data_IF_772969732347
#
_entry.id   IF_772969732347
#
_cell.length_a   1.000
_cell.length_b   1.000
_cell.length_c   1.000
_cell.angle_alpha   90.00
_cell.angle_beta   90.00
_cell.angle_gamma   90.00
#
_symmetry.space_group_name_H-M   'P 1'
#
loop_
_entity.id
_entity.type
_entity.pdbx_description
1 polymer ?
#
# COMPACT_ATOMS: atom_id res chain seq x y z
N UNK A 1 25.46 21.82 36.52
CA UNK A 1 24.63 21.53 34.74
C UNK A 1 25.20 20.01 34.36
N UNK A 2 23.83 19.72 33.65
CA UNK A 2 24.15 18.71 32.96
C UNK A 2 23.71 18.91 31.36
N UNK A 3 24.38 19.03 30.88
CA UNK A 3 25.09 19.26 29.06
C UNK A 3 24.08 17.84 28.89
N UNK A 4 22.89 17.65 28.47
CA UNK A 4 22.77 16.28 27.41
C UNK A 4 22.91 16.89 26.26
N UNK A 5 23.84 15.76 25.58
CA UNK A 5 24.21 15.94 24.16
C UNK A 5 22.04 15.80 23.42
N UNK A 6 21.37 16.51 22.49
CA UNK A 6 20.67 16.13 22.16
C UNK A 6 20.80 15.80 20.72
N UNK A 7 20.48 14.27 20.03
CA UNK A 7 20.53 14.41 19.03
C UNK A 7 20.28 15.07 17.90
N UNK A 8 21.20 14.51 17.11
CA UNK A 8 20.56 15.78 15.86
C UNK A 8 19.69 15.05 14.96
N UNK A 9 18.80 15.64 14.70
CA UNK A 9 17.67 15.44 13.91
C UNK A 9 18.41 15.17 12.26
N UNK A 10 17.73 13.49 11.81
CA UNK A 10 18.82 12.95 10.57
C UNK A 10 17.99 13.72 9.94
N UNK A 11 16.27 14.05 9.73
CA UNK A 11 15.74 13.96 8.91
C UNK A 11 14.85 14.78 8.98
N UNK A 12 14.57 16.20 8.37
CA UNK A 12 13.77 16.80 8.01
C UNK A 12 12.07 16.95 7.47
N UNK A 13 11.38 16.98 8.50
CA UNK A 13 9.77 17.09 8.31
C UNK A 13 9.38 18.16 7.38
N UNK A 14 9.95 18.25 5.99
CA UNK A 14 9.63 19.52 4.76
C UNK A 14 9.72 18.71 3.99
N UNK A 15 9.79 19.15 2.79
CA UNK A 15 10.08 18.87 1.00
C UNK A 15 11.03 19.02 1.09
N UNK A 16 12.28 19.99 1.90
CA UNK A 16 13.57 19.92 1.55
C UNK A 16 14.21 18.53 2.37
N UNK A 17 13.81 17.72 2.61
CA UNK A 17 14.60 16.70 3.36
C UNK A 17 15.23 16.04 2.57
N UNK A 18 16.42 15.71 2.93
CA UNK A 18 17.46 14.91 1.93
C UNK A 18 17.35 13.32 2.22
N UNK A 19 16.43 12.79 2.53
CA UNK A 19 15.26 11.27 3.15
C UNK A 19 15.38 11.01 1.81
N UNK A 20 15.56 9.70 1.37
CA UNK A 20 14.89 9.12 -0.26
C UNK A 20 15.05 7.80 0.13
N UNK A 21 13.84 7.20 -0.24
CA UNK A 21 13.19 5.76 -0.46
C UNK A 21 13.60 5.62 -2.49
N UNK A 22 14.27 4.32 -2.73
CA UNK A 22 14.62 4.69 -3.66
C UNK A 22 14.58 2.78 -4.18
N UNK A 23 13.47 2.59 -4.83
CA UNK A 23 13.13 0.97 -5.46
C UNK A 23 14.81 0.75 -5.71
N UNK A 24 14.96 -0.66 -5.41
CA UNK A 24 16.07 -1.34 -5.78
C UNK A 24 15.46 -2.43 -6.68
N UNK A 25 16.20 -3.39 -7.81
CA UNK A 25 15.67 -3.73 -8.83
C UNK A 25 14.85 -5.01 -8.84
N UNK A 26 14.01 -5.48 -7.93
CA UNK A 26 13.37 -6.02 -6.97
C UNK A 26 12.13 -5.16 -6.81
N UNK A 27 12.07 -3.70 -7.22
CA UNK A 27 10.73 -3.17 -6.41
C UNK A 27 10.64 -3.14 -5.58
N UNK A 28 11.37 -3.15 -4.28
CA UNK A 28 11.18 -2.85 -3.07
C UNK A 28 12.36 -1.38 -2.95
N UNK A 29 12.04 -0.91 -1.59
CA UNK A 29 12.80 0.86 -0.81
C UNK A 29 12.33 -0.04 0.58
N UNK A 30 13.75 0.39 1.08
CA UNK A 30 13.87 -0.11 1.99
C UNK A 30 15.09 1.06 2.79
N UNK A 31 14.48 1.56 3.83
CA UNK A 31 15.18 2.67 4.84
C UNK A 31 15.16 2.18 6.06
N UNK A 32 16.25 2.55 7.29
CA UNK A 32 16.19 2.85 8.87
C UNK A 32 16.24 4.02 9.11
N UNK A 33 15.13 4.97 10.18
CA UNK A 33 15.61 5.82 10.81
C UNK A 33 15.59 5.87 11.73
N UNK A 34 15.25 6.83 13.10
CA UNK A 34 14.56 6.80 14.47
C UNK A 34 14.39 8.28 14.48
N UNK A 35 12.69 8.28 15.36
CA UNK A 35 12.45 9.13 15.80
C UNK A 35 13.20 10.08 17.06
N UNK A 36 14.13 11.00 17.18
CA UNK A 36 14.75 11.07 18.15
C UNK A 36 14.58 11.91 19.08
N UNK A 37 13.33 12.54 18.81
CA UNK A 37 12.40 13.47 20.11
C UNK A 37 11.07 13.47 20.12
N UNK A 38 10.47 13.68 20.77
CA UNK A 38 9.24 13.95 21.14
C UNK A 38 8.25 14.74 20.32
N UNK A 39 7.40 14.70 19.38
CA UNK A 39 6.83 14.80 17.99
C UNK A 39 7.55 15.33 17.23
N UNK A 40 8.94 14.70 17.16
CA UNK A 40 9.97 14.65 15.50
C UNK A 40 9.04 13.96 14.25
N UNK A 41 9.26 14.20 13.55
CA UNK A 41 9.15 13.77 12.22
C UNK A 41 9.54 13.50 10.96
N UNK A 42 9.94 12.23 10.16
CA UNK A 42 10.90 12.43 9.35
C UNK A 42 10.14 12.24 8.07
N UNK A 43 10.69 12.37 7.38
CA UNK A 43 10.33 12.59 5.79
C UNK A 43 11.21 11.94 4.85
N UNK A 44 10.70 11.21 4.00
CA UNK A 44 11.57 10.58 2.89
C UNK A 44 10.87 11.25 1.31
N UNK A 45 11.38 11.21 0.69
CA UNK A 45 11.00 11.56 -0.90
C UNK A 45 11.22 9.97 -1.17
N UNK A 46 9.76 9.46 -2.21
CA UNK A 46 9.89 8.96 -2.74
C UNK A 46 9.18 8.90 -4.56
N UNK A 47 9.58 8.28 -5.08
CA UNK A 47 8.76 8.43 -6.73
C UNK A 47 7.91 7.21 -6.98
N UNK A 48 6.66 7.84 -7.36
CA UNK A 48 5.73 6.90 -7.47
C UNK A 48 5.12 7.08 -8.72
N UNK A 49 4.46 5.95 -9.46
CA UNK A 49 3.64 4.97 -10.87
C UNK A 49 2.40 5.75 -10.76
N UNK A 50 1.97 6.62 -11.71
CA UNK A 50 0.31 6.92 -11.86
C UNK A 50 -0.49 5.18 -11.77
N UNK A 51 -1.73 5.16 -11.20
CA UNK A 51 -2.42 3.99 -11.26
C UNK A 51 -1.57 2.51 -10.13
N UNK A 52 -0.18 2.90 -10.21
CA UNK A 52 0.39 1.78 -9.55
C UNK A 52 -0.14 1.55 -7.50
N UNK A 53 -0.66 0.47 -7.34
CA UNK A 53 -0.73 0.39 -5.99
C UNK A 53 0.64 -0.12 -5.52
N UNK A 54 1.00 0.60 -3.92
CA UNK A 54 1.99 -0.01 -3.41
C UNK A 54 1.53 -0.09 -1.79
N UNK A 55 2.29 -1.35 -1.17
CA UNK A 55 2.33 -1.45 0.53
C UNK A 55 3.46 -0.85 1.06
N UNK A 56 3.17 0.33 1.92
CA UNK A 56 3.83 1.50 2.61
C UNK A 56 3.78 0.85 4.24
N UNK A 57 5.21 0.10 4.80
CA UNK A 57 5.19 -0.26 6.67
C UNK A 57 5.75 0.61 6.72
N UNK A 58 5.68 0.97 8.71
CA UNK A 58 6.76 1.55 9.14
C UNK A 58 6.70 0.36 10.49
N UNK A 59 7.99 -0.33 10.35
CA UNK A 59 7.75 -1.77 11.11
C UNK A 59 8.82 -0.78 12.55
N UNK A 60 8.51 -1.19 13.71
CA UNK A 60 9.02 -0.51 14.89
C UNK A 60 9.28 -1.81 16.32
N UNK A 61 8.97 -1.78 17.12
CA UNK A 61 9.74 -2.85 18.16
C UNK A 61 8.30 -3.81 18.06
N UNK A 62 7.50 -3.71 17.78
CA UNK A 62 6.14 -5.05 17.47
C UNK A 62 6.87 -6.57 16.41
N UNK A 63 7.67 -5.78 15.46
CA UNK A 63 8.40 -7.03 14.91
C UNK A 63 9.82 -6.99 14.24
N UNK A 64 10.58 -6.02 15.71
CA UNK A 64 12.09 -6.15 16.52
C UNK A 64 12.85 -5.24 15.22
N UNK A 65 11.66 -4.61 13.90
CA UNK A 65 12.55 -3.96 13.17
C UNK A 65 12.90 -2.78 13.17
N UNK A 66 12.80 -2.44 14.92
CA UNK A 66 13.19 -1.14 15.53
C UNK A 66 12.69 -0.98 16.66
N UNK A 67 12.91 0.33 17.51
CA UNK A 67 12.35 0.27 18.94
C UNK A 67 11.34 1.14 18.91
N UNK A 68 10.55 1.92 18.09
CA UNK A 68 9.88 2.88 18.09
C UNK A 68 8.14 1.97 18.34
N UNK A 69 7.68 2.44 19.38
CA UNK A 69 6.62 1.63 19.85
C UNK A 69 5.69 1.30 18.93
N UNK A 70 4.85 2.57 18.46
CA UNK A 70 3.84 2.79 17.54
C UNK A 70 4.13 3.84 16.32
N UNK A 71 4.47 3.17 15.24
CA UNK A 71 5.08 4.54 14.23
C UNK A 71 3.45 4.65 13.33
N UNK A 72 3.89 5.91 13.24
CA UNK A 72 2.45 6.71 12.30
C UNK A 72 3.21 6.86 10.98
N UNK A 73 2.47 6.50 10.08
CA UNK A 73 2.76 6.95 8.48
C UNK A 73 1.90 7.54 7.95
N UNK A 74 2.24 9.01 7.61
CA UNK A 74 1.98 9.52 6.37
C UNK A 74 2.36 9.64 5.14
N UNK A 75 1.44 9.79 4.17
CA UNK A 75 1.40 9.80 2.66
C UNK A 75 1.40 11.55 2.47
N UNK A 76 2.08 12.41 1.77
CA UNK A 76 2.07 13.14 1.53
C UNK A 76 2.65 13.89 -0.36
N UNK A 77 1.80 14.74 -0.79
CA UNK A 77 2.29 15.38 -2.11
C UNK A 77 3.24 16.01 -1.83
N UNK A 78 4.02 15.79 -3.52
CA UNK A 78 5.04 16.84 -3.60
C UNK A 78 5.50 18.11 -2.79
N UNK A 79 3.89 18.87 -2.88
CA UNK A 79 3.71 19.98 -2.15
C UNK A 79 3.72 20.12 -0.29
N UNK A 80 3.97 18.76 0.14
CA UNK A 80 3.77 17.96 1.22
C UNK A 80 2.41 18.14 1.83
N UNK A 81 1.40 18.72 1.28
CA UNK A 81 -0.40 18.40 1.49
C UNK A 81 -0.34 16.74 2.16
N UNK A 82 -1.08 16.37 3.06
CA UNK A 82 -1.59 15.20 3.75
C UNK A 82 -2.19 14.76 2.50
N UNK A 83 -1.98 13.17 2.39
CA UNK A 83 -2.78 12.60 1.76
C UNK A 83 -3.02 11.42 2.34
N UNK A 84 -2.72 10.55 3.25
CA UNK A 84 -3.33 9.63 3.86
C UNK A 84 -2.44 9.83 5.21
N UNK A 85 -3.15 8.87 6.02
CA UNK A 85 -2.27 8.58 7.50
C UNK A 85 -2.66 7.25 8.04
N UNK A 86 -1.82 6.24 8.92
CA UNK A 86 -2.01 5.14 9.77
C UNK A 86 -1.36 5.11 10.84
N UNK A 87 -1.48 5.00 11.79
CA UNK A 87 -1.05 4.76 13.17
C UNK A 87 -1.05 2.89 13.22
N UNK A 88 -1.32 1.85 12.53
CA UNK A 88 -1.93 0.36 12.63
C UNK A 88 -2.28 -0.17 11.54
N UNK A 89 -2.48 -1.05 11.28
CA UNK A 89 -2.86 -2.47 10.25
C UNK A 89 -1.51 -3.02 9.71
N UNK A 90 -0.39 -2.94 10.22
CA UNK A 90 0.69 -3.74 10.25
C UNK A 90 0.47 -5.24 10.57
N UNK A 91 1.15 -6.01 9.95
CA UNK A 91 1.42 -7.35 9.93
C UNK A 91 1.37 -7.88 11.05
N UNK A 92 2.33 -7.13 12.10
CA UNK A 92 2.44 -7.56 13.45
C UNK A 92 2.37 -6.37 14.47
N UNK A 93 1.73 -6.82 15.75
CA UNK A 93 1.19 -5.21 16.86
C UNK A 93 0.87 -4.30 16.25
N UNK A 94 1.52 -3.31 16.65
CA UNK A 94 1.11 -1.92 16.49
C UNK A 94 2.19 -1.15 15.10
N UNK A 95 2.23 -2.00 14.58
CA UNK A 95 3.43 -1.22 13.44
C UNK A 95 2.55 -0.97 12.68
N UNK A 96 2.83 0.21 11.70
CA UNK A 96 1.73 0.92 10.61
C UNK A 96 2.12 0.06 9.00
N UNK A 97 0.58 0.01 8.65
CA UNK A 97 0.97 -0.04 7.06
C UNK A 97 -0.48 0.83 6.13
N UNK A 98 0.02 1.41 4.84
CA UNK A 98 -1.04 2.14 4.36
C UNK A 98 -0.63 1.24 2.83
N UNK A 99 -1.68 0.94 2.16
CA UNK A 99 -2.01 0.69 0.67
C UNK A 99 -2.47 2.23 0.00
N UNK A 100 -1.37 2.00 -0.57
CA UNK A 100 -1.83 3.38 -1.60
C UNK A 100 -1.24 3.10 -3.00
N UNK A 101 -2.56 3.68 -3.51
CA UNK A 101 -2.89 4.12 -5.33
C UNK A 101 -1.98 5.13 -5.70
N UNK A 102 -1.14 5.64 -6.51
CA UNK A 102 -0.45 6.91 -7.02
C UNK A 102 -1.53 7.56 -7.78
N UNK A 103 -2.07 8.38 -7.79
CA UNK A 103 -3.06 9.32 -8.52
C UNK A 103 -2.32 9.83 -9.74
N UNK A 104 -0.73 10.00 -9.68
CA UNK A 104 -0.40 10.57 -10.89
C UNK A 104 1.39 10.00 -10.91
N UNK A 105 1.91 10.39 -11.80
CA UNK A 105 3.74 10.30 -11.94
C UNK A 105 4.24 11.12 -10.65
N UNK A 106 4.83 11.04 -9.80
CA UNK A 106 5.31 12.16 -9.09
C UNK A 106 6.44 11.39 -8.23
N UNK A 107 6.95 12.80 -7.34
CA UNK A 107 7.46 12.58 -6.10
C UNK A 107 6.38 12.56 -5.04
N UNK A 108 6.46 11.93 -4.00
CA UNK A 108 6.13 11.94 -2.65
C UNK A 108 6.86 11.80 -1.11
N UNK A 109 6.07 12.14 -0.64
CA UNK A 109 6.83 12.05 0.79
C UNK A 109 5.88 11.33 1.69
N UNK A 110 6.83 10.28 2.28
CA UNK A 110 6.48 9.32 3.18
C UNK A 110 7.07 9.88 4.94
N UNK A 111 6.19 10.49 5.43
CA UNK A 111 6.29 10.96 6.98
C UNK A 111 5.86 9.38 7.79
N UNK A 112 7.02 9.83 9.07
CA UNK A 112 6.90 8.86 9.53
C UNK A 112 6.79 10.02 11.19
N UNK A 113 6.03 9.79 11.89
CA UNK A 113 6.61 9.96 13.65
C UNK A 113 5.93 8.35 14.35
N UNK A 114 5.72 8.96 16.02
CA UNK A 114 4.88 8.30 16.96
C UNK A 114 3.70 8.56 16.78
N UNK A 115 2.78 7.23 17.28
CA UNK A 115 1.35 7.49 17.21
C UNK A 115 1.16 8.89 18.46
N UNK A 116 0.50 9.60 18.29
CA UNK A 116 0.04 10.22 19.26
C UNK A 116 1.38 11.23 20.06
N UNK A 117 2.46 11.31 19.26
CA UNK A 117 3.42 11.74 19.39
C UNK A 117 4.30 11.16 21.43
N UNK A 118 3.62 9.97 21.59
CA UNK A 118 4.04 9.74 22.67
C UNK A 118 5.29 8.84 22.65
N UNK A 119 6.34 8.55 21.90
CA UNK A 119 7.84 7.78 21.96
C UNK A 119 8.59 8.07 21.01
N UNK A 120 9.79 8.10 21.64
CA UNK A 120 11.25 8.14 20.14
C UNK A 120 11.66 6.70 20.27
N UNK A 121 12.39 5.98 19.03
CA UNK A 121 13.03 5.01 19.00
C UNK A 121 13.24 4.81 17.24
N UNK A 122 14.12 4.10 16.96
CA UNK A 122 14.36 3.09 15.33
C UNK A 122 13.10 2.28 15.03
N UNK A 123 12.90 2.74 13.93
CA UNK A 123 11.83 2.18 13.12
C UNK A 123 12.71 1.62 11.48
N UNK A 124 12.13 1.01 10.43
CA UNK A 124 12.34 0.62 9.29
C UNK A 124 11.22 0.59 8.69
N UNK A 125 11.53 1.56 7.59
CA UNK A 125 10.20 1.72 6.23
C UNK A 125 10.51 0.85 4.90
N UNK A 126 9.32 -0.16 5.26
CA UNK A 126 9.44 -0.80 3.84
C UNK A 126 8.34 -0.25 2.44
N UNK A 127 8.95 -0.24 1.65
CA UNK A 127 7.51 0.39 0.31
C UNK A 127 7.75 -0.99 -0.73
N UNK A 128 7.09 -1.50 -1.08
CA UNK A 128 6.81 -2.36 -1.99
C UNK A 128 5.58 -2.08 -3.09
N UNK A 129 5.68 -2.00 -4.38
CA UNK A 129 4.39 -2.26 -5.69
C UNK A 129 3.88 -3.65 -5.61
N UNK A 130 2.76 -4.06 -5.11
CA UNK A 130 1.77 -4.47 -5.46
C UNK A 130 1.64 -5.13 -6.81
N UNK A 131 1.92 -6.39 -7.19
CA UNK A 131 1.84 -7.36 -8.32
C UNK A 131 0.73 -7.46 -9.32
N UNK A 132 0.35 -7.70 -9.74
CA UNK A 132 -0.51 -7.93 -10.49
C UNK A 132 -1.21 -9.22 -10.44
N UNK A 133 -2.45 -9.51 -9.32
CA UNK A 133 -2.87 -10.71 -9.24
C UNK A 133 -3.74 -11.42 -10.32
N UNK A 134 -4.33 -11.08 -11.00
CA UNK A 134 -5.16 -11.82 -11.78
C UNK A 134 -4.97 -11.43 -13.72
N UNK A 135 -4.29 -11.98 -14.46
CA UNK A 135 -3.68 -11.15 -15.50
C UNK A 135 -5.11 -11.04 -16.53
N UNK A 136 -5.43 -10.02 -17.34
CA UNK A 136 -6.14 -9.14 -17.88
C UNK A 136 -6.31 -10.25 -19.61
N UNK A 137 -6.04 -11.40 -19.62
CA UNK A 137 -6.37 -12.05 -20.68
C UNK A 137 -6.75 -13.71 -20.53
N UNK A 138 -6.89 -14.72 -21.88
CA UNK A 138 -6.93 -15.85 -21.34
C UNK A 138 -5.82 -17.05 -21.04
N UNK A 139 -4.54 -16.28 -20.52
CA UNK A 139 -3.77 -16.79 -19.71
C UNK A 139 -3.72 -16.90 -18.59
N UNK A 140 -4.99 -16.21 -17.55
CA UNK A 140 -4.87 -15.67 -16.26
C UNK A 140 -5.07 -17.35 -15.86
N UNK A 141 -4.74 -17.33 -14.69
CA UNK A 141 -4.59 -18.63 -13.49
C UNK A 141 -5.98 -18.16 -12.95
N UNK A 142 -6.61 -16.95 -12.96
CA UNK A 142 -8.04 -17.12 -12.26
C UNK A 142 -8.91 -17.48 -12.51
N UNK A 143 -9.72 -18.50 -11.87
CA UNK A 143 -10.93 -19.68 -11.47
C UNK A 143 -12.16 -18.83 -10.87
N UNK A 144 -13.31 -18.99 -11.09
CA UNK A 144 -14.70 -19.01 -10.59
C UNK A 144 -14.87 -19.98 -10.69
N UNK A 145 -15.15 -20.67 -9.42
CA UNK A 145 -16.36 -21.70 -9.43
C UNK A 145 -17.72 -21.42 -9.08
N UNK A 146 -18.92 -22.37 -9.96
CA UNK A 146 -20.19 -21.83 -9.85
C UNK A 146 -20.82 -22.18 -9.28
N UNK A 147 -20.46 -22.36 -7.98
CA UNK A 147 -20.83 -22.51 -6.61
C UNK A 147 -21.42 -21.90 -5.74
N UNK A 148 -21.39 -20.49 -6.03
CA UNK A 148 -21.49 -19.30 -4.94
C UNK A 148 -20.57 -18.48 -4.11
N UNK A 149 -19.26 -19.57 -4.13
CA UNK A 149 -18.51 -18.60 -3.46
C UNK A 149 -17.94 -17.19 -3.63
N UNK A 150 -17.55 -16.67 -3.69
CA UNK A 150 -16.73 -15.14 -3.86
C UNK A 150 -15.33 -15.58 -4.31
N UNK A 151 -14.80 -14.69 -5.29
CA UNK A 151 -13.52 -14.99 -5.95
C UNK A 151 -13.12 -13.72 -5.30
N UNK A 152 -12.18 -13.41 -5.19
CA UNK A 152 -11.49 -11.84 -4.73
C UNK A 152 -10.37 -11.60 -5.72
N UNK A 153 -10.33 -9.96 -6.13
CA UNK A 153 -8.96 -10.04 -7.29
C UNK A 153 -9.03 -8.29 -6.66
N UNK A 154 -7.97 -7.65 -7.51
CA UNK A 154 -7.14 -6.03 -7.15
C UNK A 154 -6.92 -5.71 -8.61
N UNK A 155 -7.96 -5.03 -8.59
CA UNK A 155 -7.13 -3.60 -10.04
C UNK A 155 -6.21 -2.67 -9.20
N UNK A 156 -5.10 -3.45 -9.40
CA UNK A 156 -3.98 -2.78 -8.88
C UNK A 156 -2.81 -1.94 -9.44
N UNK A 157 -3.20 -1.59 -10.82
CA UNK A 157 -2.49 -0.95 -11.37
C UNK A 157 -3.92 0.05 -12.61
N UNK A 158 -3.83 1.08 -12.76
CA UNK A 158 -4.20 2.23 -14.38
C UNK A 158 -4.46 0.93 -15.16
N UNK A 159 -5.60 0.64 -15.73
CA UNK A 159 -5.83 -0.17 -17.06
C UNK A 159 -5.97 -1.45 -16.61
N UNK A 160 -5.39 -1.86 -15.50
CA UNK A 160 -5.51 -2.95 -14.99
C UNK A 160 -6.77 -3.91 -15.02
N UNK A 161 -7.02 -4.90 -15.83
CA UNK A 161 -8.09 -6.04 -15.61
C UNK A 161 -7.70 -7.40 -15.41
N UNK A 162 -8.43 -7.91 -14.34
CA UNK A 162 -8.49 -9.21 -13.93
C UNK A 162 -9.43 -9.88 -14.96
N UNK A 163 -8.76 -11.11 -15.52
CA UNK A 163 -9.37 -12.47 -16.15
C UNK A 163 -9.87 -13.44 -15.14
N UNK A 164 -10.97 -14.02 -15.06
CA UNK A 164 -11.29 -14.91 -14.74
C UNK A 164 -12.12 -16.16 -15.13
N UNK A 165 -11.54 -17.70 -15.75
CA UNK A 165 -12.15 -18.82 -15.84
C UNK A 165 -13.30 -19.30 -15.42
N UNK A 166 -14.03 -19.39 -16.44
CA UNK A 166 -15.23 -20.22 -15.50
C UNK A 166 -15.84 -21.45 -15.91
N UNK A 167 -16.27 -22.46 -15.53
CA UNK A 167 -16.78 -24.28 -16.50
C UNK A 167 -18.19 -23.57 -16.38
N UNK A 168 -18.76 -23.76 -17.39
CA UNK A 168 -20.22 -23.62 -17.39
C UNK A 168 -20.78 -24.83 -18.66
N UNK A 169 -22.22 -25.35 -18.04
CA UNK A 169 -22.85 -25.89 -18.46
C UNK A 169 -23.71 -25.87 -19.54
N UNK A 170 -23.76 -26.03 -20.24
CA UNK A 170 -24.93 -25.49 -21.78
C UNK A 170 -26.55 -25.66 -20.84
N UNK A 171 -27.22 -24.86 -21.55
CA UNK A 171 -28.76 -25.01 -21.14
C UNK A 171 -28.89 -24.37 -20.08
N UNK A 172 -28.00 -23.83 -18.71
CA UNK A 172 -28.01 -23.43 -17.33
C UNK A 172 -27.84 -22.01 -17.79
N UNK A 173 -29.12 -21.39 -16.77
CA UNK A 173 -28.55 -19.91 -16.56
C UNK A 173 -27.57 -19.73 -15.43
N UNK A 174 -26.80 -18.80 -15.37
CA UNK A 174 -26.00 -18.63 -14.24
C UNK A 174 -26.23 -16.86 -13.73
N UNK A 175 -26.03 -16.42 -13.20
CA UNK A 175 -25.69 -14.97 -12.55
C UNK A 175 -24.71 -14.88 -11.58
N UNK A 176 -24.06 -13.89 -12.95
CA UNK A 176 -22.77 -13.62 -12.31
C UNK A 176 -22.62 -11.37 -11.62
N UNK A 177 -22.11 -11.92 -10.22
CA UNK A 177 -21.99 -10.56 -9.53
C UNK A 177 -20.45 -10.25 -9.38
N UNK A 178 -20.30 -8.74 -9.67
CA UNK A 178 -19.54 -7.91 -9.45
C UNK A 178 -19.19 -6.58 -8.87
N UNK A 179 -19.02 -6.90 -7.46
CA UNK A 179 -18.97 -6.04 -5.96
C UNK A 179 -17.75 -5.42 -5.87
N UNK A 180 -17.47 -4.21 -5.35
CA UNK A 180 -15.82 -3.68 -4.87
C UNK A 180 -16.65 -4.12 -2.98
N UNK A 181 -14.83 -4.90 -2.80
CA UNK A 181 -15.01 -5.43 -0.92
C UNK A 181 -14.72 -4.27 -0.14
N UNK A 182 -16.11 -4.58 0.43
CA UNK A 182 -15.97 -3.49 1.65
C UNK A 182 -15.67 -4.41 2.87
N UNK A 183 -14.70 -5.75 3.06
CA UNK A 183 -14.60 -6.18 4.61
C UNK A 183 -13.78 -5.45 4.95
N UNK A 184 -13.24 -5.26 6.28
CA UNK A 184 -12.71 -4.20 7.24
C UNK A 184 -10.97 -4.43 6.50
N UNK A 185 -10.94 -5.86 5.96
CA UNK A 185 -9.56 -5.95 6.02
C UNK A 185 -8.76 -5.72 4.64
N UNK A 186 -10.33 -5.05 3.77
CA UNK A 186 -9.96 -4.45 2.13
C UNK A 186 -9.31 -2.91 2.87
N UNK A 187 -7.87 -3.15 2.14
CA UNK A 187 -6.89 -1.72 2.22
C UNK A 187 -6.81 -0.48 1.81
N UNK A 188 -7.48 -0.90 0.01
CA UNK A 188 -7.83 0.26 -1.13
C UNK A 188 -9.47 0.34 -0.89
N UNK A 189 -9.53 1.53 -1.08
CA UNK A 189 -10.65 2.16 -1.62
C UNK A 189 -11.96 0.90 -2.03
N UNK A 190 -12.82 0.33 -1.91
CA UNK A 190 -13.59 -0.73 -2.52
C UNK A 190 -13.97 0.12 -3.99
N UNK A 191 -13.95 -0.99 -5.52
CA UNK A 191 -14.27 -0.15 -6.80
C UNK A 191 -15.28 0.46 -6.28
N UNK A 192 -15.77 1.68 -6.80
CA UNK A 192 -16.99 2.18 -6.89
C UNK A 192 -18.26 2.58 -8.06
N UNK A 193 -17.07 1.91 -9.08
CA UNK A 193 -17.40 1.69 -10.53
C UNK A 193 -16.84 0.30 -10.80
N UNK A 194 -17.90 -0.50 -10.56
CA UNK A 194 -16.96 -1.71 -11.23
C UNK A 194 -18.06 -2.64 -12.87
N UNK A 195 -17.01 -2.83 -13.11
CA UNK A 195 -17.35 -2.93 -15.10
C UNK A 195 -16.97 -4.55 -15.16
N UNK A 196 -18.26 -5.26 -15.75
CA UNK A 196 -18.07 -6.95 -15.46
C UNK A 196 -18.00 -6.85 -17.21
N UNK A 197 -17.36 -7.81 -17.94
CA UNK A 197 -17.15 -8.38 -19.49
C UNK A 197 -17.80 -10.01 -19.36
N UNK A 198 -18.20 -10.76 -20.15
CA UNK A 198 -18.43 -12.02 -20.10
C UNK A 198 -17.83 -12.34 -21.42
N UNK A 199 -17.20 -13.19 -21.60
CA UNK A 199 -16.02 -13.29 -23.17
C UNK A 199 -15.92 -14.84 -23.37
N UNK A 200 -16.03 -15.30 -24.75
CA UNK A 200 -16.08 -17.15 -24.93
C UNK A 200 -14.46 -17.20 -24.92
N UNK A 201 -14.21 -18.42 -24.65
CA UNK A 201 -12.67 -19.08 -24.68
C UNK A 201 -11.75 -18.53 -26.09
N UNK A 202 -12.25 -17.89 -26.69
CA UNK A 202 -11.16 -17.24 -27.74
C UNK A 202 -10.89 -15.48 -26.89
N UNK A 203 -11.24 -15.11 -26.06
CA UNK A 203 -11.15 -13.56 -25.69
C UNK A 203 -12.55 -12.83 -26.34
N UNK A 204 -13.70 -13.03 -26.86
CA UNK A 204 -14.01 -12.33 -27.75
C UNK A 204 -15.90 -12.06 -26.88
N UNK A 205 -15.83 -10.79 -27.12
CA UNK A 205 -17.43 -10.36 -25.89
C UNK A 205 -18.47 -11.35 -26.31
N UNK A 206 -18.87 -11.87 -25.51
CA UNK A 206 -20.59 -12.27 -26.07
C UNK A 206 -21.49 -10.91 -25.71
#
# INVERSE_FOLDING_TARGET
YTITQVSKDLQSADIATTGRLTFNDQGFAEISSEINALADRDWFSIDLSEGQAYTIEALGSSSSNGTLSAPLIEIRTAAGTLLSSNSGGGTIGNDAKILFQSPEDATFFVGIAAAGNASIGSYTIKVGGIADDYAGSSLTDGLITPDGSATYGLINTREDTDWFKVGLSADQTYKVALAGDTRSEAVLDPLSDTYLTVRDSSGKIL
#
